data_IF_225422834955
#
_entry.id   IF_225422834955
#
_cell.length_a   1.000
_cell.length_b   1.000
_cell.length_c   1.000
_cell.angle_alpha   90.00
_cell.angle_beta   90.00
_cell.angle_gamma   90.00
#
_symmetry.space_group_name_H-M   'P 1'
#
loop_
_entity.id
_entity.type
_entity.pdbx_description
1 polymer ?
#
# COMPACT_ATOMS: atom_id res chain seq x y z
N UNK A 1 -26.69 24.50 -16.45
CA UNK A 1 -25.94 24.00 -15.25
C UNK A 1 -24.93 23.58 -16.05
N UNK A 2 -23.41 24.15 -16.02
CA UNK A 2 -22.63 23.79 -16.34
C UNK A 2 -22.14 22.60 -15.34
N UNK A 3 -21.68 21.53 -15.85
CA UNK A 3 -20.86 20.59 -14.75
C UNK A 3 -19.82 20.61 -14.80
N UNK A 4 -18.40 20.71 -13.78
CA UNK A 4 -17.44 20.80 -13.63
C UNK A 4 -16.75 19.81 -13.35
N UNK A 5 -16.08 19.04 -14.06
CA UNK A 5 -15.32 17.63 -13.20
C UNK A 5 -14.11 18.17 -12.55
N UNK A 6 -14.25 17.83 -11.02
CA UNK A 6 -13.65 17.76 -9.93
C UNK A 6 -12.38 17.08 -9.85
N UNK A 7 -11.39 17.07 -10.69
CA UNK A 7 -10.00 16.04 -11.17
C UNK A 7 -9.05 15.95 -9.47
N UNK A 8 -8.64 14.87 -9.44
CA UNK A 8 -7.32 14.57 -8.31
C UNK A 8 -6.01 15.22 -8.81
N UNK A 9 -5.64 16.68 -8.18
CA UNK A 9 -4.29 17.45 -9.01
C UNK A 9 -3.11 16.53 -8.91
N UNK A 10 -2.44 16.85 -9.52
CA UNK A 10 -1.07 16.08 -9.79
C UNK A 10 0.03 16.88 -8.43
N UNK A 11 -0.22 15.87 -7.19
CA UNK A 11 0.63 16.19 -5.91
C UNK A 11 1.98 15.95 -5.99
N UNK A 12 3.12 16.57 -6.66
CA UNK A 12 4.54 16.52 -6.61
C UNK A 12 4.68 14.99 -7.88
N UNK A 13 5.94 14.75 -8.41
CA UNK A 13 6.42 13.97 -9.27
C UNK A 13 6.49 12.87 -8.95
N UNK A 14 6.02 12.04 -8.08
CA UNK A 14 5.84 10.97 -7.10
C UNK A 14 5.35 10.18 -6.60
N UNK A 15 3.92 11.21 -6.92
CA UNK A 15 2.24 10.38 -6.36
C UNK A 15 1.67 9.97 -7.34
N UNK A 16 1.37 9.12 -7.32
CA UNK A 16 0.25 8.51 -8.34
C UNK A 16 -1.14 8.12 -8.03
N UNK A 17 -1.23 7.73 -6.31
CA UNK A 17 -2.47 7.76 -6.15
C UNK A 17 -2.63 8.12 -4.62
N UNK A 18 -4.09 8.38 -4.35
CA UNK A 18 -4.23 9.06 -2.93
C UNK A 18 -5.25 8.69 -2.41
N UNK A 19 -5.52 8.93 -1.25
CA UNK A 19 -6.52 7.76 -0.35
C UNK A 19 -7.89 9.23 0.34
N UNK A 20 -9.06 8.95 0.34
CA UNK A 20 -9.62 10.18 0.63
C UNK A 20 -9.92 9.96 2.47
N UNK A 21 -9.38 11.20 2.75
CA UNK A 21 -9.80 10.77 4.11
C UNK A 21 -10.72 11.24 5.00
N UNK A 22 -11.36 12.78 4.57
CA UNK A 22 -12.37 13.62 4.77
C UNK A 22 -13.16 13.99 3.59
N UNK A 23 -14.15 14.39 3.50
CA UNK A 23 -14.98 15.14 2.77
C UNK A 23 -15.49 16.46 4.29
N UNK A 24 -14.77 17.82 3.38
CA UNK A 24 -15.10 18.96 4.25
C UNK A 24 -16.74 19.61 3.66
N UNK A 25 -16.98 19.27 2.26
CA UNK A 25 -18.24 19.69 1.76
C UNK A 25 -19.16 18.37 1.54
N UNK A 26 -20.60 18.83 1.81
CA UNK A 26 -21.60 17.60 1.19
C UNK A 26 -22.06 18.05 -0.19
N UNK A 27 -22.65 16.79 -0.76
CA UNK A 27 -23.66 16.92 -2.06
C UNK A 27 -24.74 18.12 -1.76
N UNK A 28 -25.13 18.98 -1.90
CA UNK A 28 -25.71 20.35 -1.92
C UNK A 28 -24.85 21.40 -1.23
N UNK A 29 -23.58 21.46 -0.66
CA UNK A 29 -23.05 22.48 -0.34
C UNK A 29 -22.34 23.55 -1.59
N UNK A 30 -22.34 24.55 -1.53
CA UNK A 30 -21.96 25.90 -1.94
C UNK A 30 -19.82 25.88 -1.51
N UNK A 31 -19.50 25.49 -2.78
CA UNK A 31 -17.90 26.04 -2.50
C UNK A 31 -17.85 27.06 -3.15
N UNK A 32 -16.41 27.98 -2.90
CA UNK A 32 -15.92 29.25 -3.71
C UNK A 32 -15.01 28.51 -4.35
N UNK A 33 -13.77 29.10 -4.60
CA UNK A 33 -12.49 29.35 -5.61
C UNK A 33 -11.75 29.39 -4.80
N UNK A 34 -10.94 28.35 -4.82
CA UNK A 34 -9.81 27.93 -3.80
C UNK A 34 -9.94 27.18 -2.62
N UNK A 35 -11.49 27.36 -2.94
CA UNK A 35 -11.92 26.44 -1.51
C UNK A 35 -11.39 24.91 -1.16
N UNK A 36 -11.04 24.65 0.40
CA UNK A 36 -10.91 23.29 0.20
C UNK A 36 -12.16 22.22 0.35
N UNK A 37 -12.36 21.29 -0.94
CA UNK A 37 -13.63 20.46 -0.55
C UNK A 37 -13.19 19.65 0.35
N UNK A 38 -11.79 18.26 0.01
CA UNK A 38 -11.52 17.31 0.63
C UNK A 38 -10.32 16.89 1.43
N UNK A 39 -9.46 16.18 2.24
CA UNK A 39 -8.41 15.76 2.82
C UNK A 39 -8.02 14.59 1.90
N UNK A 40 -6.76 14.71 1.35
CA UNK A 40 -6.34 13.29 0.98
C UNK A 40 -5.11 13.26 1.76
N UNK A 41 -4.88 11.84 2.22
CA UNK A 41 -3.46 11.47 2.06
C UNK A 41 -2.89 10.71 1.30
N UNK A 42 -1.44 10.80 1.11
CA UNK A 42 -0.85 10.35 0.47
C UNK A 42 0.73 9.54 1.36
N UNK A 43 1.07 8.57 0.73
CA UNK A 43 2.48 7.91 1.35
C UNK A 43 3.36 8.77 2.00
N UNK A 44 3.06 9.97 2.02
CA UNK A 44 4.07 10.76 2.70
C UNK A 44 3.57 12.15 3.13
N UNK A 45 2.50 12.86 2.70
CA UNK A 45 1.82 14.12 3.64
C UNK A 45 0.81 13.95 3.35
N UNK A 46 -0.38 14.31 4.24
CA UNK A 46 -1.82 14.87 4.10
C UNK A 46 -2.15 16.18 3.30
N UNK A 47 -2.67 15.86 2.28
CA UNK A 47 -2.92 17.27 2.08
C UNK A 47 -4.72 17.48 1.54
N UNK A 48 -5.09 18.86 1.36
CA UNK A 48 -5.88 19.41 0.90
C UNK A 48 -6.47 19.58 -0.86
N UNK A 49 -7.46 19.41 -1.05
CA UNK A 49 -7.84 19.68 -2.50
C UNK A 49 -8.31 20.52 -2.84
N UNK A 50 -8.01 22.11 -3.18
CA UNK A 50 -9.09 22.73 -3.22
C UNK A 50 -9.92 23.00 -4.49
N UNK A 51 -11.05 23.90 -4.73
CA UNK A 51 -12.07 23.94 -5.56
C UNK A 51 -10.84 24.62 -6.75
N UNK A 52 -11.26 24.44 -7.72
CA UNK A 52 -11.11 25.38 -9.10
C UNK A 52 -11.45 25.98 -9.68
N UNK A 53 -13.27 26.28 -9.30
CA UNK A 53 -14.35 26.69 -9.58
C UNK A 53 -15.26 26.88 -8.50
N UNK A 54 -16.39 28.27 -8.48
CA UNK A 54 -17.29 28.18 -7.23
C UNK A 54 -18.59 27.85 -8.30
N UNK A 55 -18.93 26.82 -7.27
CA UNK A 55 -20.12 26.52 -7.54
C UNK A 55 -20.77 25.26 -6.08
N UNK A 56 -21.70 24.91 -7.01
CA UNK A 56 -22.47 23.55 -5.71
C UNK A 56 -22.31 22.41 -5.75
N UNK A 57 -21.73 21.66 -5.23
CA UNK A 57 -21.44 20.12 -4.89
C UNK A 57 -22.46 19.28 -5.43
N UNK A 58 -22.36 18.80 -6.66
CA UNK A 58 -23.60 17.86 -7.39
C UNK A 58 -23.49 16.49 -6.94
N UNK A 59 -22.27 16.13 -7.48
CA UNK A 59 -22.38 14.57 -6.89
C UNK A 59 -20.84 14.18 -6.81
N UNK A 60 -20.93 13.40 -5.67
CA UNK A 60 -19.53 12.60 -5.31
C UNK A 60 -19.39 10.98 -5.38
N UNK A 61 -17.96 11.06 -6.02
CA UNK A 61 -17.79 9.39 -7.04
C UNK A 61 -16.83 9.08 -6.16
N UNK A 62 -16.64 9.10 -5.03
CA UNK A 62 -16.03 7.90 -4.22
C UNK A 62 -15.92 8.54 -2.73
N UNK A 63 -16.53 7.72 -2.10
CA UNK A 63 -16.30 7.55 -0.54
C UNK A 63 -15.23 7.67 0.44
N UNK A 64 -15.44 8.19 1.55
CA UNK A 64 -14.03 8.35 2.84
C UNK A 64 -13.11 6.68 2.92
N UNK A 65 -11.88 6.63 2.63
CA UNK A 65 -10.90 5.62 2.83
C UNK A 65 -10.53 5.10 1.21
N UNK A 66 -11.35 5.60 0.02
CA UNK A 66 -11.36 4.82 -1.59
C UNK A 66 -10.00 5.62 -1.40
N UNK A 67 -9.28 4.44 -2.31
CA UNK A 67 -8.12 4.70 -3.54
C UNK A 67 -8.61 5.55 -4.78
N UNK A 68 -8.14 6.79 -5.01
CA UNK A 68 -8.80 7.82 -6.21
C UNK A 68 -6.83 7.80 -7.51
N UNK A 69 -6.74 7.62 -8.58
CA UNK A 69 -5.85 8.10 -9.00
C UNK A 69 -5.65 9.34 -9.60
N UNK A 70 -4.60 9.80 -9.83
CA UNK A 70 -3.75 11.23 -10.29
C UNK A 70 -5.17 11.49 -11.29
N UNK A 71 -5.50 12.74 -11.67
CA UNK A 71 -6.30 13.17 -12.66
C UNK A 71 -7.59 12.13 -13.21
N UNK A 72 -7.76 11.26 -11.96
CA UNK A 72 -9.19 11.19 -11.81
C UNK A 72 -10.67 11.84 -11.65
N UNK A 73 -11.71 12.04 -12.19
CA UNK A 73 -12.82 12.92 -11.87
C UNK A 73 -13.32 12.51 -9.95
N UNK A 74 -13.38 13.25 -9.19
CA UNK A 74 -13.86 12.80 -7.88
C UNK A 74 -15.45 13.35 -7.80
N UNK A 75 -15.51 14.81 -7.94
CA UNK A 75 -16.77 15.21 -7.91
C UNK A 75 -17.17 15.92 -8.97
N UNK A 76 -18.60 16.10 -9.18
CA UNK A 76 -19.04 17.06 -10.34
C UNK A 76 -19.27 18.24 -9.43
N UNK A 77 -19.14 19.88 -9.55
CA UNK A 77 -19.51 20.78 -8.91
C UNK A 77 -20.33 22.04 -10.33
N UNK A 78 -21.41 21.95 -9.91
CA UNK A 78 -22.43 22.79 -10.79
C UNK A 78 -22.30 24.36 -10.36
N UNK A 79 -22.07 24.99 -12.14
CA UNK A 79 -21.83 26.49 -11.83
C UNK A 79 -22.64 27.39 -12.36
N UNK A 80 -23.12 28.54 -11.40
CA UNK A 80 -24.52 29.23 -12.12
C UNK A 80 -23.48 29.97 -12.50
N UNK A 81 -23.54 30.14 -14.06
CA UNK A 81 -23.07 31.66 -15.24
C UNK A 81 -21.71 31.16 -15.91
N UNK A 82 -21.99 30.82 -17.11
CA UNK A 82 -21.02 30.89 -18.53
C UNK A 82 -19.78 31.88 -18.53
N UNK A 83 -18.55 31.37 -18.25
CA UNK A 83 -17.50 31.55 -18.50
C UNK A 83 -16.97 30.94 -19.45
N UNK A 84 -16.90 30.85 -21.02
CA UNK A 84 -16.36 30.09 -21.23
C UNK A 84 -14.66 30.48 -21.60
N UNK A 85 -14.11 29.66 -21.72
CA UNK A 85 -12.20 28.98 -22.62
C UNK A 85 -12.70 27.78 -23.06
N UNK A 86 -12.17 28.46 -24.19
CA UNK A 86 -12.06 27.55 -25.41
C UNK A 86 -11.09 26.54 -25.53
N UNK A 87 -11.05 25.38 -26.13
CA UNK A 87 -9.99 24.47 -26.26
C UNK A 87 -8.83 24.93 -27.36
N UNK A 88 -8.15 23.81 -27.64
CA UNK A 88 -7.92 23.41 -29.06
C UNK A 88 -8.40 21.83 -28.91
N UNK A 89 -9.17 21.65 -30.02
CA UNK A 89 -9.61 20.66 -30.38
C UNK A 89 -8.96 19.92 -31.18
N UNK A 90 -8.81 19.00 -31.83
CA UNK A 90 -8.70 18.17 -32.69
C UNK A 90 -9.69 16.82 -33.16
N UNK A 91 -10.55 16.89 -33.92
CA UNK A 91 -10.99 16.36 -34.36
C UNK A 91 -10.56 15.30 -35.72
N UNK A 92 -11.16 14.32 -35.89
CA UNK A 92 -11.59 14.02 -37.06
C UNK A 92 -12.87 12.43 -36.91
N UNK A 93 -13.76 12.22 -37.27
CA UNK A 93 -14.67 10.87 -37.99
C UNK A 93 -14.72 10.21 -37.14
N UNK A 94 -15.77 9.64 -36.39
CA UNK A 94 -17.02 9.08 -36.45
C UNK A 94 -17.53 9.17 -37.92
N UNK A 95 -17.41 7.95 -38.97
CA UNK A 95 -18.01 7.69 -40.02
C UNK A 95 -17.11 6.35 -40.66
N UNK A 96 -17.52 5.46 -40.24
CA UNK A 96 -17.22 4.02 -40.95
C UNK A 96 -17.58 2.94 -40.18
N UNK A 97 -19.14 3.49 -39.09
CA UNK A 97 -19.79 2.17 -37.96
C UNK A 97 -20.60 0.94 -39.40
N UNK A 98 -20.64 0.75 -40.30
CA UNK A 98 -21.07 -0.07 -40.96
C UNK A 98 -20.82 -0.81 -42.04
N UNK A 99 -19.26 -1.00 -41.65
CA UNK A 99 -18.22 -1.82 -42.62
C UNK A 99 -16.74 -2.83 -42.21
N UNK A 100 -17.49 -3.10 -40.45
CA UNK A 100 -16.58 -3.86 -39.64
C UNK A 100 -16.86 -4.93 -39.23
N UNK A 101 -18.37 -5.10 -39.64
CA UNK A 101 -18.87 -6.40 -39.44
C UNK A 101 -19.01 -7.59 -40.33
N UNK A 102 -18.53 -6.97 -41.53
CA UNK A 102 -18.70 -7.98 -42.77
C UNK A 102 -17.00 -8.39 -42.97
N UNK A 103 -16.34 -8.58 -42.45
CA UNK A 103 -15.03 -8.83 -42.78
C UNK A 103 -14.30 -9.98 -41.39
N UNK A 104 -15.35 -10.11 -40.19
CA UNK A 104 -15.38 -10.94 -39.05
C UNK A 104 -15.93 -12.41 -39.75
N UNK A 105 -16.12 -12.54 -41.14
CA UNK A 105 -16.79 -14.41 -41.37
C UNK A 105 -15.94 -14.45 -42.42
N UNK A 106 -14.65 -14.24 -42.29
CA UNK A 106 -13.86 -14.99 -43.23
C UNK A 106 -12.36 -14.77 -42.96
N UNK A 107 -12.01 -15.69 -42.04
CA UNK A 107 -10.91 -16.10 -41.59
C UNK A 107 -11.11 -17.42 -40.34
N UNK A 108 -11.95 -17.93 -40.06
CA UNK A 108 -12.44 -19.04 -39.42
C UNK A 108 -11.91 -20.46 -40.17
N UNK A 109 -11.03 -20.97 -40.11
CA UNK A 109 -10.50 -22.07 -40.03
C UNK A 109 -8.81 -22.00 -40.12
N UNK A 110 -8.53 -23.14 -39.40
CA UNK A 110 -6.89 -23.11 -39.06
C UNK A 110 -6.48 -22.34 -37.82
N UNK A 111 -7.55 -21.76 -36.82
CA UNK A 111 -6.11 -22.02 -35.53
C UNK A 111 -6.29 -23.03 -34.65
N UNK A 112 -5.21 -23.84 -34.57
CA UNK A 112 -5.25 -24.90 -33.76
C UNK A 112 -4.87 -24.07 -32.31
N UNK A 113 -5.71 -24.67 -31.32
CA UNK A 113 -5.51 -24.30 -29.72
C UNK A 113 -4.00 -24.23 -29.53
N UNK A 114 -2.96 -23.74 -28.85
CA UNK A 114 -2.00 -24.29 -28.70
C UNK A 114 -1.92 -24.39 -27.28
N UNK A 115 -2.07 -25.45 -26.56
CA UNK A 115 -1.90 -25.96 -25.15
C UNK A 115 -0.18 -25.76 -24.66
N UNK A 116 -0.07 -24.90 -24.25
CA UNK A 116 1.30 -24.36 -23.26
C UNK A 116 1.79 -24.74 -22.26
N UNK A 117 0.98 -25.95 -22.11
CA UNK A 117 1.45 -27.02 -20.76
C UNK A 117 2.58 -27.64 -20.66
N UNK A 118 3.37 -27.68 -22.13
CA UNK A 118 3.80 -29.06 -22.11
C UNK A 118 5.55 -27.90 -22.82
N UNK A 119 5.66 -27.00 -22.26
CA UNK A 119 7.22 -26.16 -22.75
C UNK A 119 7.61 -26.30 -21.89
N UNK A 120 8.85 -26.44 -21.12
CA UNK A 120 9.87 -26.40 -20.69
C UNK A 120 10.58 -24.96 -20.32
N UNK A 121 10.30 -24.31 -21.17
CA UNK A 121 11.05 -22.51 -21.89
C UNK A 121 9.46 -21.54 -20.93
N UNK A 122 10.21 -21.15 -19.76
CA UNK A 122 8.99 -19.99 -19.30
C UNK A 122 8.74 -18.70 -20.31
N UNK A 123 7.34 -18.46 -20.51
CA UNK A 123 7.15 -17.21 -21.65
C UNK A 123 6.01 -16.54 -20.75
N UNK A 124 6.56 -15.13 -20.70
CA UNK A 124 5.62 -13.98 -19.95
C UNK A 124 4.36 -14.15 -20.36
N UNK A 125 3.30 -13.73 -19.61
CA UNK A 125 1.71 -13.78 -20.60
C UNK A 125 1.04 -13.08 -21.85
N UNK A 126 2.47 -11.97 -21.47
CA UNK A 126 2.56 -10.74 -22.76
C UNK A 126 2.54 -11.68 -23.97
N UNK A 127 4.01 -12.79 -24.25
CA UNK A 127 4.34 -13.34 -25.02
C UNK A 127 3.40 -14.28 -25.43
N UNK A 128 2.78 -14.97 -24.58
CA UNK A 128 1.83 -16.13 -24.67
C UNK A 128 0.66 -15.65 -25.51
N UNK A 129 -0.12 -14.47 -25.08
CA UNK A 129 -1.29 -13.45 -26.15
C UNK A 129 -0.76 -13.35 -27.38
N UNK A 130 0.23 -12.69 -27.61
CA UNK A 130 0.57 -12.64 -28.94
C UNK A 130 1.02 -13.84 -29.91
N UNK A 131 1.61 -14.92 -29.40
CA UNK A 131 1.49 -15.91 -30.12
C UNK A 131 0.17 -16.80 -30.04
N UNK A 132 -0.76 -16.54 -29.60
CA UNK A 132 -2.25 -17.02 -29.82
C UNK A 132 -3.10 -16.35 -30.52
N UNK A 133 -2.70 -14.67 -30.88
CA UNK A 133 -3.35 -13.49 -31.37
C UNK A 133 -2.34 -13.80 -33.09
N UNK A 134 -1.07 -13.88 -33.20
CA UNK A 134 -0.52 -14.06 -34.23
C UNK A 134 -0.63 -15.48 -34.77
N UNK A 135 -1.15 -16.75 -34.26
CA UNK A 135 -0.98 -18.01 -34.72
C UNK A 135 -0.14 -18.48 -34.73
N UNK A 136 1.01 -18.51 -33.88
CA UNK A 136 2.15 -18.91 -33.73
C UNK A 136 2.37 -20.06 -32.77
N UNK A 137 2.86 -21.30 -33.43
CA UNK A 137 3.02 -22.47 -32.98
C UNK A 137 4.01 -22.61 -31.41
N UNK A 138 3.83 -23.53 -30.49
CA UNK A 138 4.79 -23.58 -29.72
C UNK A 138 5.73 -24.27 -29.99
N UNK A 139 6.10 -24.91 -31.26
CA UNK A 139 7.62 -25.49 -31.73
C UNK A 139 7.95 -24.14 -32.80
N UNK A 140 6.96 -23.00 -33.20
CA UNK A 140 7.65 -21.77 -33.69
C UNK A 140 8.17 -20.83 -32.56
N UNK A 141 7.55 -21.07 -30.94
CA UNK A 141 7.90 -20.28 -30.51
C UNK A 141 9.04 -20.53 -29.24
N UNK A 142 9.22 -21.60 -29.16
CA UNK A 142 10.82 -22.26 -28.87
C UNK A 142 11.87 -22.08 -29.56
N UNK A 143 11.70 -22.18 -30.57
CA UNK A 143 12.64 -22.04 -31.96
C UNK A 143 13.28 -20.22 -31.63
N UNK A 144 12.32 -19.31 -31.47
CA UNK A 144 12.53 -17.96 -31.26
C UNK A 144 13.53 -17.67 -29.68
N UNK A 145 14.92 -17.75 -30.17
CA UNK A 145 16.08 -16.81 -29.69
C UNK A 145 15.77 -15.66 -28.48
N UNK A 146 15.48 -15.93 -27.44
CA UNK A 146 15.30 -14.82 -26.52
C UNK A 146 16.54 -13.85 -26.26
N UNK A 147 16.28 -12.68 -26.71
CA UNK A 147 17.35 -11.46 -25.56
C UNK A 147 17.62 -11.59 -24.50
N UNK A 148 16.36 -11.62 -23.34
CA UNK A 148 15.85 -11.34 -22.19
C UNK A 148 16.47 -12.13 -21.24
N UNK A 149 16.86 -11.62 -20.08
CA UNK A 149 17.72 -12.81 -18.94
C UNK A 149 17.16 -13.99 -19.03
N UNK A 150 18.68 -14.54 -18.99
CA UNK A 150 18.19 -16.21 -18.83
C UNK A 150 17.57 -16.87 -20.16
N UNK A 151 18.06 -16.02 -21.48
CA UNK A 151 17.27 -16.83 -22.99
C UNK A 151 16.15 -16.51 -22.90
N UNK A 152 15.19 -15.68 -21.82
CA UNK A 152 13.94 -15.40 -21.83
C UNK A 152 13.20 -14.76 -23.36
N UNK A 153 12.25 -15.40 -24.28
CA UNK A 153 11.53 -14.84 -25.47
C UNK A 153 10.81 -12.98 -25.16
N UNK A 154 11.47 -11.78 -25.41
CA UNK A 154 10.76 -10.71 -24.74
C UNK A 154 9.59 -10.47 -26.08
N UNK A 155 8.92 -8.97 -25.69
CA UNK A 155 8.01 -8.97 -26.83
C UNK A 155 8.49 -7.78 -27.48
N UNK A 156 9.73 -7.21 -27.88
CA UNK A 156 10.74 -7.19 -29.59
C UNK A 156 10.82 -8.57 -29.99
N UNK A 157 11.42 -9.58 -29.70
CA UNK A 157 11.55 -11.05 -30.26
C UNK A 157 11.05 -11.53 -30.89
N UNK A 158 9.44 -11.64 -30.31
CA UNK A 158 8.27 -11.82 -30.81
C UNK A 158 7.72 -11.43 -31.95
N UNK A 159 7.59 -9.67 -31.59
CA UNK A 159 7.53 -8.82 -32.96
C UNK A 159 8.08 -9.16 -33.96
N UNK A 160 9.70 -9.15 -33.58
CA UNK A 160 10.79 -9.26 -35.23
C UNK A 160 10.58 -11.03 -35.12
N UNK A 161 10.47 -11.68 -34.72
CA UNK A 161 9.78 -13.23 -35.20
C UNK A 161 8.93 -13.01 -36.50
N UNK A 162 7.38 -12.42 -35.71
CA UNK A 162 6.41 -12.28 -36.44
C UNK A 162 6.28 -11.90 -37.89
N UNK A 163 7.47 -10.31 -37.86
CA UNK A 163 7.85 -9.71 -39.34
C UNK A 163 8.62 -10.84 -40.54
N UNK A 164 9.95 -11.89 -39.77
CA UNK A 164 10.35 -12.21 -40.40
C UNK A 164 9.79 -13.48 -40.47
N UNK A 165 8.91 -13.97 -40.02
CA UNK A 165 8.25 -15.28 -40.74
C UNK A 165 7.74 -15.52 -41.74
N UNK A 166 7.51 -15.10 -42.93
CA UNK A 166 7.66 -15.04 -44.18
C UNK A 166 9.00 -15.34 -44.99
N UNK A 167 10.38 -15.73 -44.21
CA UNK A 167 11.30 -16.14 -44.80
C UNK A 167 12.03 -17.59 -44.32
N UNK A 168 11.40 -18.06 -43.52
CA UNK A 168 11.79 -19.08 -43.41
C UNK A 168 11.42 -20.09 -42.90
N UNK A 169 12.30 -21.46 -44.18
CA UNK A 169 11.22 -22.82 -44.23
C UNK A 169 11.23 -23.70 -42.91
N UNK A 170 10.12 -24.73 -42.52
CA UNK A 170 10.11 -25.45 -41.82
C UNK A 170 11.45 -26.53 -41.31
N UNK A 171 11.65 -27.29 -40.66
CA UNK A 171 12.79 -27.93 -40.98
C UNK A 171 12.37 -29.40 -39.84
N UNK A 172 12.37 -30.81 -40.75
CA UNK A 172 12.09 -32.03 -40.22
C UNK A 172 12.44 -32.63 -39.34
N UNK A 173 11.89 -33.36 -38.64
CA UNK A 173 12.54 -34.54 -37.33
C UNK A 173 13.75 -34.76 -38.29
N UNK A 174 14.54 -35.23 -36.68
CA UNK A 174 15.57 -36.30 -36.88
C UNK A 174 16.20 -36.79 -35.46
N UNK A 175 15.84 -37.99 -35.08
CA UNK A 175 16.41 -39.00 -34.30
C UNK A 175 18.11 -38.86 -34.04
N UNK A 176 18.47 -38.87 -33.03
CA UNK A 176 19.63 -39.42 -32.59
C UNK A 176 20.18 -39.22 -30.75
N UNK A 177 20.62 -40.28 -30.06
CA UNK A 177 20.61 -40.49 -28.63
C UNK A 177 22.45 -39.99 -28.18
N UNK A 178 22.85 -40.52 -26.93
CA UNK A 178 23.00 -39.81 -26.34
C UNK A 178 24.63 -39.72 -26.14
N UNK A 179 25.27 -38.38 -24.95
CA UNK A 179 26.18 -38.81 -24.57
C UNK A 179 26.45 -38.09 -23.73
N UNK A 180 27.02 -38.55 -22.88
CA UNK A 180 27.09 -38.45 -20.77
C UNK A 180 28.51 -37.45 -20.67
N UNK A 181 27.68 -36.32 -19.90
CA UNK A 181 29.07 -35.82 -19.56
C UNK A 181 28.91 -35.28 -18.15
N UNK A 182 29.83 -35.68 -16.84
CA UNK A 182 29.27 -34.97 -15.92
C UNK A 182 29.00 -33.68 -15.33
N UNK A 183 28.45 -33.90 -14.09
CA UNK A 183 27.39 -32.80 -13.36
C UNK A 183 28.68 -32.95 -12.23
N UNK A 184 29.38 -31.21 -12.01
CA UNK A 184 29.68 -31.24 -10.33
C UNK A 184 28.42 -30.29 -9.87
N UNK A 185 27.99 -31.37 -8.48
CA UNK A 185 26.73 -30.26 -7.83
C UNK A 185 27.37 -29.35 -7.29
N UNK A 186 26.17 -28.35 -7.37
CA UNK A 186 25.90 -27.01 -6.95
C UNK A 186 24.66 -26.69 -6.18
N UNK A 187 24.33 -27.25 -4.67
CA UNK A 187 23.76 -27.02 -3.80
C UNK A 187 22.61 -25.81 -4.32
N UNK A 188 21.37 -26.26 -3.83
CA UNK A 188 20.48 -25.73 -4.48
C UNK A 188 20.20 -24.80 -3.24
N UNK A 189 20.34 -23.15 -3.46
CA UNK A 189 20.60 -22.05 -3.14
C UNK A 189 18.26 -21.29 -3.16
N UNK A 190 18.15 -21.71 -1.98
CA UNK A 190 16.41 -21.32 -1.61
C UNK A 190 16.14 -19.99 -2.32
N UNK A 191 15.82 -20.68 -3.83
CA UNK A 191 14.44 -19.29 -4.23
C UNK A 191 13.25 -18.79 -3.28
N UNK A 192 13.11 -17.35 -2.93
CA UNK A 192 12.17 -16.74 -2.54
C UNK A 192 10.92 -17.13 -3.66
N UNK A 193 10.20 -17.90 -2.88
CA UNK A 193 8.46 -17.78 -3.58
C UNK A 193 8.12 -16.46 -3.24
N UNK A 194 7.80 -16.11 -4.68
CA UNK A 194 6.22 -14.82 -3.79
C UNK A 194 5.43 -15.41 -3.93
N UNK A 195 5.02 -14.59 -2.40
CA UNK A 195 3.84 -14.95 -1.44
C UNK A 195 2.32 -14.99 -1.92
N UNK A 196 1.54 -15.82 -2.38
CA UNK A 196 0.44 -16.49 -2.70
C UNK A 196 -0.64 -15.11 -2.21
N UNK A 197 -0.84 -14.56 -3.09
CA UNK A 197 -2.06 -13.95 -2.26
C UNK A 197 -3.43 -14.80 -2.08
N UNK A 198 -3.43 -14.53 -0.73
CA UNK A 198 -4.80 -15.70 -0.06
C UNK A 198 -6.25 -15.49 -0.14
N UNK A 199 -6.52 -16.68 -0.77
CA UNK A 199 -8.22 -17.07 -1.27
C UNK A 199 -9.05 -16.02 -0.24
N UNK A 200 -9.89 -15.99 -0.41
CA UNK A 200 -10.84 -15.18 0.42
C UNK A 200 -11.59 -16.26 1.41
N UNK A 201 -11.29 -16.18 2.86
CA UNK A 201 -11.60 -17.29 3.55
C UNK A 201 -13.27 -17.37 3.41
N UNK A 202 -13.41 -18.93 2.66
CA UNK A 202 -14.57 -19.03 2.87
C UNK A 202 -15.50 -19.28 4.25
N UNK A 203 -15.91 -18.11 4.96
CA UNK A 203 -16.57 -18.61 6.38
C UNK A 203 -17.79 -20.00 6.31
N UNK A 204 -18.39 -20.51 7.01
CA UNK A 204 -19.52 -21.04 6.57
C UNK A 204 -20.43 -20.14 7.43
N UNK A 205 -21.78 -20.02 6.56
CA UNK A 205 -22.75 -19.32 7.05
C UNK A 205 -23.20 -18.76 8.32
N UNK A 206 -22.24 -19.29 9.10
CA UNK A 206 -22.68 -18.63 10.78
C UNK A 206 -21.82 -18.07 11.07
N UNK A 207 -20.48 -17.65 10.48
CA UNK A 207 -19.30 -16.68 10.88
C UNK A 207 -20.25 -15.42 10.00
N UNK A 208 -19.10 -14.01 10.61
CA UNK A 208 -19.23 -12.58 10.15
C UNK A 208 -18.34 -12.27 9.97
N UNK A 209 -18.02 -11.84 8.68
CA UNK A 209 -16.62 -11.61 8.07
C UNK A 209 -16.72 -9.71 8.36
N UNK A 210 -15.91 -8.77 9.00
CA UNK A 210 -15.84 -8.08 9.62
C UNK A 210 -14.51 -7.26 8.72
N UNK A 211 -14.50 -6.14 8.07
CA UNK A 211 -13.64 -5.71 7.26
C UNK A 211 -12.88 -4.82 8.38
N UNK A 212 -11.46 -4.70 8.48
CA UNK A 212 -10.65 -4.11 9.27
C UNK A 212 -10.62 -2.64 8.69
N UNK A 213 -10.36 -1.73 9.65
CA UNK A 213 -10.24 -0.35 9.30
C UNK A 213 -8.96 -0.01 9.51
N UNK A 214 -8.10 0.99 8.68
CA UNK A 214 -6.81 1.69 8.40
C UNK A 214 -5.81 1.41 9.32
N UNK A 215 -6.55 1.78 11.08
CA UNK A 215 -5.61 1.88 11.86
C UNK A 215 -5.59 0.12 12.38
N UNK A 216 -6.28 -0.57 12.41
CA UNK A 216 -5.94 -1.99 12.65
C UNK A 216 -5.56 -2.34 11.88
N UNK A 217 -5.37 -2.45 10.33
CA UNK A 217 -4.73 -3.31 9.65
C UNK A 217 -3.32 -2.67 9.92
N UNK A 218 -2.82 -1.39 10.46
CA UNK A 218 -1.55 -0.95 10.42
C UNK A 218 -0.80 -1.58 11.42
N UNK A 219 -1.74 -1.32 12.96
CA UNK A 219 -1.56 -2.06 14.00
C UNK A 219 -1.14 -3.93 13.84
N UNK A 220 -2.14 -4.69 13.30
CA UNK A 220 -2.18 -5.87 13.18
C UNK A 220 -0.41 -5.94 12.19
N UNK A 221 0.02 -5.29 11.58
CA UNK A 221 0.84 -5.34 10.75
C UNK A 221 2.22 -5.34 11.81
N UNK A 222 2.09 -4.08 12.40
CA UNK A 222 2.99 -4.24 13.04
C UNK A 222 3.34 -5.03 14.11
N UNK A 223 2.15 -5.57 15.25
CA UNK A 223 2.14 -6.64 16.08
C UNK A 223 3.04 -7.92 15.20
N UNK A 224 2.38 -8.25 13.90
CA UNK A 224 2.77 -9.46 13.15
C UNK A 224 4.77 -9.27 13.51
N UNK A 225 5.01 -7.54 12.72
CA UNK A 225 6.12 -8.00 12.89
C UNK A 225 7.16 -7.88 14.10
N UNK A 226 6.54 -7.00 14.93
CA UNK A 226 7.10 -7.17 16.26
C UNK A 226 7.58 -8.46 16.60
N UNK A 227 6.60 -9.54 16.39
CA UNK A 227 6.21 -11.30 17.46
C UNK A 227 7.42 -11.60 16.36
N UNK A 228 7.64 -11.42 15.01
CA UNK A 228 8.37 -12.06 13.70
C UNK A 228 10.09 -12.06 14.64
N UNK A 229 9.91 -10.48 14.42
CA UNK A 229 11.66 -10.26 14.29
C UNK A 229 12.37 -10.61 16.01
N UNK A 230 11.28 -10.04 17.05
CA UNK A 230 11.85 -10.21 18.88
C UNK A 230 11.50 -11.15 19.12
N UNK A 231 12.40 -12.32 20.07
CA UNK A 231 12.38 -13.44 20.66
C UNK A 231 11.72 -12.28 22.07
N UNK A 232 10.60 -12.66 22.25
CA UNK A 232 9.85 -12.61 23.26
C UNK A 232 9.90 -13.53 24.77
N UNK A 233 10.65 -12.84 25.43
CA UNK A 233 10.49 -13.75 26.84
C UNK A 233 9.60 -12.63 27.84
N UNK A 234 9.00 -13.54 28.63
CA UNK A 234 8.33 -12.80 30.08
C UNK A 234 8.60 -12.86 31.27
N UNK A 235 8.56 -12.13 32.30
CA UNK A 235 9.05 -12.14 33.44
C UNK A 235 7.99 -11.40 34.37
N UNK A 236 7.09 -12.16 35.35
CA UNK A 236 6.61 -11.41 36.53
C UNK A 236 6.74 -11.37 37.59
N UNK A 237 7.01 -9.84 38.74
CA UNK A 237 7.67 -9.70 39.83
C UNK A 237 6.07 -8.89 40.37
N UNK A 238 5.67 -9.14 41.63
CA UNK A 238 4.60 -8.70 42.37
C UNK A 238 5.57 -7.62 43.28
N UNK A 239 5.22 -6.18 43.21
CA UNK A 239 5.32 -5.12 44.00
C UNK A 239 5.05 -4.70 45.05
N UNK A 240 4.51 -4.34 46.30
CA UNK A 240 3.73 -3.54 47.11
C UNK A 240 4.43 -2.28 47.23
N UNK A 241 3.09 -1.82 46.82
CA UNK A 241 2.99 -0.27 46.75
C UNK A 241 2.57 0.54 47.27
N UNK A 242 1.82 0.08 49.03
CA UNK A 242 1.37 0.21 49.85
C UNK A 242 1.93 1.62 50.37
N UNK A 243 3.54 1.83 50.35
CA UNK A 243 3.88 3.16 50.70
C UNK A 243 3.69 4.27 49.82
N UNK A 244 3.59 4.09 48.32
CA UNK A 244 3.39 5.18 47.63
C UNK A 244 1.62 5.14 47.32
N UNK A 245 0.87 4.13 47.50
CA UNK A 245 -0.26 4.84 48.23
C UNK A 245 -0.84 5.97 49.20
N UNK A 246 -0.44 5.28 50.16
CA UNK A 246 -0.54 6.29 51.12
C UNK A 246 0.01 7.73 51.01
N UNK A 247 1.61 7.96 50.03
CA UNK A 247 1.74 8.89 50.30
C UNK A 247 1.31 9.48 49.12
N UNK A 248 0.90 9.36 47.75
CA UNK A 248 0.12 9.65 47.66
C UNK A 248 -1.34 10.44 47.58
N UNK A 249 -2.41 9.72 48.66
CA UNK A 249 -3.14 10.10 49.18
C UNK A 249 -3.55 11.18 50.47
N UNK A 250 -2.13 11.55 50.65
CA UNK A 250 -2.25 12.28 51.75
C UNK A 250 -1.51 13.34 50.98
N UNK A 251 -1.01 13.82 49.81
CA UNK A 251 -0.35 14.94 48.91
C UNK A 251 -1.33 15.30 47.57
N UNK A 252 -1.98 13.94 47.23
CA UNK A 252 -2.56 14.45 46.17
C UNK A 252 -3.34 15.81 46.24
N UNK A 253 -4.30 15.97 47.12
CA UNK A 253 -5.43 17.42 46.85
C UNK A 253 -4.52 18.40 47.14
N UNK A 254 -3.39 18.70 47.64
CA UNK A 254 -2.37 19.59 47.94
C UNK A 254 -1.72 20.00 46.65
N UNK A 255 -1.30 18.54 45.78
CA UNK A 255 -0.64 18.96 44.48
C UNK A 255 -1.32 19.56 43.34
N UNK A 256 -2.83 18.77 43.21
CA UNK A 256 -3.77 19.35 42.11
C UNK A 256 -4.09 21.19 42.56
N UNK A 257 -4.10 21.67 43.71
CA UNK A 257 -4.30 22.57 44.17
C UNK A 257 -3.29 23.46 43.55
N UNK A 258 -2.05 22.78 43.98
CA UNK A 258 -1.04 23.99 43.65
C UNK A 258 -0.58 23.83 41.73
N UNK A 259 -0.67 22.60 41.44
CA UNK A 259 -0.23 22.83 39.81
C UNK A 259 -1.40 22.21 38.56
N UNK A 260 -2.56 22.46 39.52
CA UNK A 260 -3.64 22.35 38.38
C UNK A 260 -4.01 20.99 37.55
N UNK A 261 -3.37 19.93 38.29
CA UNK A 261 -3.23 18.54 37.49
C UNK A 261 -2.85 17.57 38.82
N UNK A 262 -3.92 16.39 38.40
CA UNK A 262 -4.07 15.03 39.30
C UNK A 262 -2.66 14.39 39.43
N UNK A 263 -2.63 14.11 40.70
CA UNK A 263 -1.22 12.93 40.98
C UNK A 263 -1.73 12.11 40.90
N UNK A 264 -1.71 11.28 39.76
CA UNK A 264 -1.85 9.74 39.76
C UNK A 264 -0.63 9.11 39.99
N UNK A 265 -1.08 7.83 39.72
CA UNK A 265 0.31 6.63 39.91
C UNK A 265 0.79 6.45 38.40
N UNK A 266 0.36 6.96 37.24
CA UNK A 266 1.15 7.27 36.30
C UNK A 266 2.55 7.58 36.06
N UNK A 267 2.65 8.97 36.39
CA UNK A 267 3.59 9.47 36.58
C UNK A 267 4.80 9.10 37.47
N UNK A 268 4.72 8.74 38.24
CA UNK A 268 5.43 7.49 39.64
C UNK A 268 6.48 6.58 39.25
N UNK A 269 5.48 5.55 38.47
CA UNK A 269 5.77 4.43 37.68
C UNK A 269 6.73 5.26 36.33
N UNK A 270 6.20 6.03 35.75
CA UNK A 270 7.48 6.51 34.87
C UNK A 270 8.42 6.93 35.05
N UNK A 271 8.33 7.54 36.05
CA UNK A 271 9.88 8.55 36.83
C UNK A 271 10.67 6.82 36.89
N UNK A 272 10.20 6.09 37.90
CA UNK A 272 10.94 5.05 38.34
C UNK A 272 11.13 3.99 37.06
N UNK A 273 10.74 4.20 36.29
CA UNK A 273 11.18 3.62 34.89
C UNK A 273 12.19 4.25 33.99
N UNK A 274 11.92 5.41 33.95
CA UNK A 274 13.17 6.24 33.62
C UNK A 274 14.33 6.03 34.08
N UNK A 275 14.19 5.98 35.54
CA UNK A 275 15.48 5.88 36.48
C UNK A 275 16.30 4.96 36.06
N UNK A 276 15.87 3.51 36.07
CA UNK A 276 15.87 2.50 35.71
C UNK A 276 16.34 2.12 34.61
N UNK A 277 15.81 2.76 33.11
CA UNK A 277 17.02 2.92 32.39
C UNK A 277 18.13 3.67 31.95
N UNK A 278 18.46 4.43 32.91
CA UNK A 278 19.51 5.09 32.92
C UNK A 278 20.35 4.88 33.97
N UNK A 279 20.07 3.64 35.17
CA UNK A 279 20.82 3.25 35.63
C UNK A 279 21.22 1.63 34.81
N UNK A 280 20.30 1.33 34.07
CA UNK A 280 20.51 0.07 33.10
C UNK A 280 20.50 0.35 31.63
N UNK A 281 21.20 1.14 31.13
CA UNK A 281 21.30 1.32 29.64
C UNK A 281 21.33 0.54 28.45
N UNK A 282 21.44 -0.84 28.94
CA UNK A 282 21.68 -1.65 28.02
C UNK A 282 19.87 -2.89 27.68
N UNK A 283 18.97 -2.05 28.60
CA UNK A 283 17.33 -2.00 28.30
C UNK A 283 17.09 -1.03 27.48
N UNK A 284 17.85 0.19 27.05
CA UNK A 284 17.13 1.40 26.26
C UNK A 284 18.18 1.33 25.09
N UNK A 285 18.23 0.35 24.32
CA UNK A 285 18.80 -0.04 22.62
C UNK A 285 17.74 -0.44 21.94
N UNK A 286 18.49 -0.01 20.52
CA UNK A 286 17.37 -0.87 19.55
C UNK A 286 18.37 -1.89 18.62
N UNK A 287 18.15 -2.97 17.70
CA UNK A 287 19.00 -3.93 16.89
C UNK A 287 18.23 -3.37 15.58
N UNK A 288 19.34 -2.99 15.02
CA UNK A 288 19.36 -2.63 13.33
C UNK A 288 20.45 -3.69 12.26
N UNK A 289 19.55 -4.22 12.14
CA UNK A 289 20.73 -5.56 11.44
C UNK A 289 21.45 -6.41 12.32
N UNK A 290 22.53 -6.14 12.12
CA UNK A 290 23.80 -6.97 13.00
C UNK A 290 24.38 -5.74 14.23
N UNK A 291 23.83 -4.53 14.25
CA UNK A 291 24.34 -3.42 15.06
C UNK A 291 22.74 -3.38 16.29
N UNK A 292 23.72 -3.27 17.40
CA UNK A 292 22.95 -2.58 18.45
C UNK A 292 23.10 -1.23 18.61
N UNK A 293 22.16 -0.89 18.46
CA UNK A 293 22.24 1.00 19.24
C UNK A 293 21.94 1.56 20.05
N UNK A 294 22.97 2.08 21.29
CA UNK A 294 22.69 2.45 22.44
C UNK A 294 22.22 3.45 22.30
N UNK A 295 20.76 3.99 23.18
CA UNK A 295 20.43 5.49 23.07
C UNK A 295 20.75 5.64 24.00
N UNK A 296 21.09 6.98 23.91
CA UNK A 296 21.37 8.18 25.39
C UNK A 296 20.08 8.76 25.84
N UNK A 297 19.05 9.44 24.86
CA UNK A 297 18.19 9.88 25.66
C UNK A 297 16.90 8.74 26.10
N UNK A 298 16.51 8.74 26.66
CA UNK A 298 15.56 7.97 27.51
C UNK A 298 13.82 8.59 27.34
N UNK A 299 13.02 8.22 26.15
CA UNK A 299 12.17 8.33 25.73
C UNK A 299 10.74 6.97 26.15
N UNK A 300 9.57 7.55 27.01
CA UNK A 300 8.08 7.28 27.56
C UNK A 300 7.66 7.48 26.52
N UNK A 301 7.05 6.04 25.81
CA UNK A 301 5.46 5.72 24.88
C UNK A 301 4.67 5.32 26.25
N UNK A 302 3.36 6.09 26.35
CA UNK A 302 2.55 5.69 27.03
C UNK A 302 1.35 5.25 26.23
N UNK A 303 0.86 3.46 26.01
CA UNK A 303 0.21 3.17 25.58
C UNK A 303 -1.77 3.42 26.19
N UNK A 304 -2.28 4.58 25.52
CA UNK A 304 -4.03 4.71 25.78
C UNK A 304 -4.79 4.38 24.92
N UNK A 305 -5.89 3.92 25.28
CA UNK A 305 -7.04 3.36 25.18
C UNK A 305 -7.71 4.46 24.60
N UNK A 306 -8.50 5.04 23.56
CA UNK A 306 -9.32 5.19 22.86
C UNK A 306 -10.63 4.69 23.07
N UNK A 307 -12.11 5.85 23.35
CA UNK A 307 -13.32 5.28 23.48
C UNK A 307 -13.85 3.88 22.31
N UNK A 308 -13.42 4.59 21.05
CA UNK A 308 -13.53 3.67 20.07
C UNK A 308 -12.82 2.13 19.75
N UNK A 309 -12.29 2.06 21.05
CA UNK A 309 -11.36 0.79 21.14
C UNK A 309 -10.29 0.75 20.61
N UNK A 310 -9.55 1.81 19.88
CA UNK A 310 -8.16 1.76 19.06
C UNK A 310 -7.19 2.59 19.92
N UNK A 311 -6.04 2.42 20.04
CA UNK A 311 -5.17 3.06 20.61
C UNK A 311 -3.68 4.16 20.04
N UNK A 312 -3.38 5.09 21.27
CA UNK A 312 -2.67 5.74 20.80
C UNK A 312 -1.51 5.81 21.54
N UNK A 313 -0.53 5.91 21.28
CA UNK A 313 1.02 6.33 21.92
C UNK A 313 1.84 7.41 22.47
N UNK A 314 1.26 8.73 23.28
CA UNK A 314 2.01 9.42 22.92
C UNK A 314 3.26 9.50 23.76
N UNK A 315 4.08 9.96 22.92
CA UNK A 315 5.59 10.01 23.65
C UNK A 315 6.04 11.13 24.39
N UNK A 316 6.60 10.45 25.80
CA UNK A 316 7.08 11.47 26.47
C UNK A 316 8.90 11.68 26.39
N UNK A 317 9.01 12.93 25.79
CA UNK A 317 10.67 12.93 25.29
C UNK A 317 11.46 13.23 26.86
N UNK A 318 12.96 12.68 26.49
CA UNK A 318 13.82 13.38 27.62
C UNK A 318 13.03 12.79 28.86
N UNK A 319 12.49 11.72 29.17
CA UNK A 319 11.88 11.61 30.48
C UNK A 319 12.28 11.45 32.00
N UNK A 320 13.63 10.94 31.46
CA UNK A 320 14.86 11.38 32.72
C UNK A 320 15.32 12.49 33.30
N UNK A 321 14.69 13.72 32.41
CA UNK A 321 15.05 14.78 32.49
C UNK A 321 13.74 15.81 33.36
N UNK A 322 13.08 15.21 33.04
CA UNK A 322 11.65 15.41 33.78
C UNK A 322 11.19 15.15 35.17
N UNK A 323 10.42 16.00 36.52
CA UNK A 323 10.85 15.83 37.56
C UNK A 323 9.40 15.00 37.36
N UNK A 324 8.72 14.50 38.78
CA UNK A 324 7.36 14.39 38.86
C UNK A 324 6.41 14.79 38.44
N UNK A 325 6.14 16.35 38.31
CA UNK A 325 5.38 17.60 37.72
C UNK A 325 5.85 17.52 36.34
N UNK A 326 6.98 17.62 36.15
CA UNK A 326 6.78 17.46 34.75
C UNK A 326 6.34 15.92 34.01
N UNK A 327 6.36 15.08 34.53
CA UNK A 327 6.15 13.58 34.11
C UNK A 327 4.35 13.88 34.22
N UNK A 328 3.71 14.58 35.33
CA UNK A 328 2.34 14.72 35.31
C UNK A 328 1.44 15.43 34.39
N UNK A 329 2.41 16.37 33.66
CA UNK A 329 1.97 16.83 33.03
C UNK A 329 2.34 17.23 31.18
N UNK A 330 2.75 16.19 31.22
CA UNK A 330 3.36 15.48 29.58
C UNK A 330 2.60 14.20 29.19
#
# INVERSE_FOLDING_TARGET
MAKFELKLPKMGESVAEATITNWLKNVGDTIEMDEAVLEIATDKVDSEVPSEVSGTLSEILFQVNDVVQVGQTIAYIETEGGVVVDAPKEETTAANIEAVEKTVEAGKETAAAVNFADSDKFYSPLVKNIAKEEGITLAELESVKGSGKEGRVTKTDILDYVKNRSETPAPQQQASSPSVQAQPASTPAAQSQPAAKAAPVSVNGQDEVVEMDRMRKLISGYMVQSVQTSAHVQSFIEVDVTNIVKWRDKVKNAFEKREGEKLTFTPIFMEAVAKALKDFPGMNISVDGDYIIKKKNINLGMAAALPNGNLIVPVIKNADQLNLVGMAKA
#
